data_IF_855462186820
#
_entry.id   IF_855462186820
#
_cell.length_a   1.000
_cell.length_b   1.000
_cell.length_c   1.000
_cell.angle_alpha   90.00
_cell.angle_beta   90.00
_cell.angle_gamma   90.00
#
_symmetry.space_group_name_H-M   'P 1'
#
loop_
_entity.id
_entity.type
_entity.pdbx_description
1 polymer ?
#
# COMPACT_ATOMS: atom_id res chain seq x y z
N UNK A 1 -30.29 -11.85 34.41
CA UNK A 1 -29.99 -13.50 34.01
C UNK A 1 -29.05 -12.57 32.88
N UNK A 2 -27.78 -13.62 33.15
CA UNK A 2 -27.01 -12.80 31.25
C UNK A 2 -27.16 -13.83 30.53
N UNK A 3 -27.26 -13.97 29.23
CA UNK A 3 -27.91 -15.27 28.06
C UNK A 3 -26.63 -15.48 26.83
N UNK A 4 -26.12 -16.43 27.45
CA UNK A 4 -25.41 -16.67 26.41
C UNK A 4 -25.47 -18.00 25.72
N UNK A 5 -25.83 -17.92 24.20
CA UNK A 5 -25.82 -18.67 23.54
C UNK A 5 -27.60 -19.66 23.55
N UNK A 6 -28.43 -18.43 24.22
CA UNK A 6 -29.82 -18.62 24.42
C UNK A 6 -30.00 -19.34 25.55
N UNK A 7 -29.02 -20.01 26.47
CA UNK A 7 -29.02 -20.28 27.73
C UNK A 7 -28.90 -19.48 29.03
N UNK A 8 -29.66 -19.48 29.69
CA UNK A 8 -29.30 -18.38 31.04
C UNK A 8 -27.94 -18.71 31.73
N UNK A 9 -26.86 -17.71 31.97
CA UNK A 9 -25.81 -17.83 32.90
C UNK A 9 -25.45 -17.35 34.03
N UNK A 10 -25.47 -17.29 35.44
CA UNK A 10 -24.98 -16.66 35.95
C UNK A 10 -23.46 -16.55 35.99
N UNK A 11 -22.47 -16.80 34.83
CA UNK A 11 -21.11 -16.92 34.84
C UNK A 11 -20.74 -15.34 34.31
N UNK A 12 -19.79 -14.18 35.13
CA UNK A 12 -19.44 -13.32 34.59
C UNK A 12 -17.73 -13.64 33.95
N UNK A 13 -17.16 -13.70 32.86
CA UNK A 13 -16.02 -13.45 32.26
C UNK A 13 -15.54 -11.77 32.66
N UNK A 14 -13.86 -11.56 33.25
CA UNK A 14 -13.65 -10.18 33.07
C UNK A 14 -12.16 -10.76 33.27
N UNK A 15 -11.54 -9.44 32.56
CA UNK A 15 -9.59 -9.36 32.46
C UNK A 15 -9.93 -8.31 33.42
N UNK A 16 -8.49 -8.61 34.08
CA UNK A 16 -7.59 -7.47 34.97
C UNK A 16 -7.23 -6.44 34.51
N UNK A 17 -6.66 -5.56 34.05
CA UNK A 17 -6.06 -4.63 33.49
C UNK A 17 -5.84 -3.71 33.90
N UNK A 18 -4.19 -3.76 33.27
CA UNK A 18 -2.96 -2.69 33.91
C UNK A 18 -2.74 -1.43 33.82
N UNK A 19 -4.32 -1.44 32.92
CA UNK A 19 -4.22 0.55 33.17
C UNK A 19 -5.89 0.16 33.12
N UNK A 20 -6.16 1.54 33.70
CA UNK A 20 -7.74 2.09 33.94
C UNK A 20 -8.53 2.23 32.54
N UNK A 21 -9.73 1.64 32.95
CA UNK A 21 -10.22 1.29 31.23
C UNK A 21 -10.59 2.98 30.30
N UNK A 22 -10.95 3.75 31.26
CA UNK A 22 -11.21 5.17 30.46
C UNK A 22 -9.81 5.44 29.43
N UNK A 23 -8.53 4.86 29.82
CA UNK A 23 -7.24 5.12 29.47
C UNK A 23 -7.23 4.39 27.99
N UNK A 24 -7.45 3.22 28.52
CA UNK A 24 -7.67 2.00 27.33
C UNK A 24 -8.68 2.30 26.15
N UNK A 25 -9.91 2.73 26.48
CA UNK A 25 -10.90 3.38 25.63
C UNK A 25 -10.65 4.70 25.12
N UNK A 26 -10.07 5.38 25.14
CA UNK A 26 -9.00 6.67 25.03
C UNK A 26 -8.16 6.12 24.01
N UNK A 27 -8.01 4.92 23.62
CA UNK A 27 -6.35 4.85 22.89
C UNK A 27 -6.86 4.03 21.76
N UNK A 28 -5.76 4.09 20.71
CA UNK A 28 -6.24 3.02 19.62
C UNK A 28 -4.27 2.83 19.23
N UNK A 29 -4.32 1.45 18.58
CA UNK A 29 -3.23 0.80 19.06
C UNK A 29 -3.13 0.73 17.53
N UNK A 30 -2.50 1.07 16.72
CA UNK A 30 -2.48 0.57 15.14
C UNK A 30 -0.92 -0.17 15.24
N UNK A 31 -1.13 -1.37 14.18
CA UNK A 31 0.15 -2.13 13.59
C UNK A 31 0.21 -1.48 12.43
N UNK A 32 1.47 -1.26 12.48
CA UNK A 32 2.24 -0.41 11.45
C UNK A 32 3.51 -1.03 10.86
N UNK A 33 3.01 -1.65 9.35
CA UNK A 33 4.42 -2.41 9.09
C UNK A 33 4.98 -1.48 7.98
N UNK A 34 6.70 -1.36 9.36
CA UNK A 34 7.62 -0.66 8.14
C UNK A 34 8.54 -1.11 7.37
N UNK A 35 8.65 -0.44 6.40
CA UNK A 35 9.62 -1.00 5.22
C UNK A 35 10.61 -0.06 5.09
N UNK A 36 11.84 -0.85 5.37
CA UNK A 36 13.56 -0.27 5.58
C UNK A 36 13.39 0.22 3.94
N UNK A 37 14.11 1.71 3.67
CA UNK A 37 14.58 2.07 2.36
C UNK A 37 15.77 1.33 1.90
N UNK A 38 16.89 0.75 2.72
CA UNK A 38 17.81 0.16 2.29
C UNK A 38 17.85 -2.04 2.57
N UNK A 39 17.00 -2.15 3.25
CA UNK A 39 16.85 -3.39 3.63
C UNK A 39 15.85 -3.92 3.17
N UNK A 40 15.17 -5.56 2.58
CA UNK A 40 14.65 -6.00 2.15
C UNK A 40 13.82 -6.39 3.49
N UNK A 41 13.45 -5.53 4.54
CA UNK A 41 13.16 -5.95 5.87
C UNK A 41 11.69 -5.11 6.23
N UNK A 42 11.04 -6.14 6.93
CA UNK A 42 9.93 -5.51 7.23
C UNK A 42 9.49 -5.85 9.00
N UNK A 43 9.06 -4.59 9.24
CA UNK A 43 9.89 -4.64 10.85
C UNK A 43 8.03 -3.78 11.31
N UNK A 44 7.01 -5.13 11.97
CA UNK A 44 5.94 -4.48 12.52
C UNK A 44 5.93 -3.98 14.07
N UNK A 45 5.66 -2.42 14.34
CA UNK A 45 5.30 -1.84 15.41
C UNK A 45 4.13 -2.04 15.57
N UNK A 46 3.86 -2.14 17.08
CA UNK A 46 2.95 -1.37 17.34
C UNK A 46 2.66 0.39 18.38
N UNK A 47 1.80 0.82 17.27
CA UNK A 47 1.73 2.53 18.27
C UNK A 47 0.27 2.22 18.38
N UNK A 48 0.95 2.81 20.49
CA UNK A 48 -0.79 3.06 21.04
C UNK A 48 -1.02 4.31 21.26
N UNK A 49 -1.41 5.18 21.33
CA UNK A 49 -1.96 6.83 21.21
C UNK A 49 -3.07 7.18 21.53
N UNK A 50 -3.42 7.96 22.26
CA UNK A 50 -5.10 8.64 22.19
C UNK A 50 -5.54 8.85 20.96
N UNK A 51 -6.89 8.39 20.95
CA UNK A 51 -7.49 8.54 19.33
C UNK A 51 -7.76 9.60 18.83
N UNK A 52 -7.71 10.35 19.48
CA UNK A 52 -7.56 12.17 18.85
C UNK A 52 -6.06 12.37 18.11
N UNK A 53 -4.91 11.87 18.64
CA UNK A 53 -3.76 12.07 18.15
C UNK A 53 -4.10 11.94 16.16
N UNK A 54 -2.81 12.45 15.81
CA UNK A 54 -3.13 12.57 14.48
C UNK A 54 -2.27 11.77 13.81
N UNK A 55 -2.19 11.57 12.77
CA UNK A 55 -1.00 10.29 11.63
C UNK A 55 0.37 11.19 12.04
N UNK A 56 0.43 12.81 12.58
CA UNK A 56 1.90 13.10 12.54
C UNK A 56 2.61 12.71 13.65
N UNK A 57 1.68 12.27 14.97
CA UNK A 57 1.72 11.74 15.93
C UNK A 57 2.34 10.20 15.52
N UNK A 58 1.80 9.49 15.00
CA UNK A 58 1.97 7.95 14.87
C UNK A 58 3.34 7.97 13.98
N UNK A 59 3.91 8.78 12.89
CA UNK A 59 4.79 8.91 12.66
C UNK A 59 6.07 9.64 13.27
N UNK A 60 5.87 10.34 14.36
CA UNK A 60 6.45 10.26 15.15
C UNK A 60 7.03 9.70 16.45
N UNK A 61 5.85 8.99 17.02
CA UNK A 61 6.06 7.68 17.82
C UNK A 61 6.90 6.74 16.95
N UNK A 62 6.69 6.27 15.99
CA UNK A 62 7.44 5.37 15.21
C UNK A 62 8.71 5.74 14.41
N UNK A 63 9.22 6.89 14.28
CA UNK A 63 10.58 7.37 14.44
C UNK A 63 11.49 7.02 15.63
N UNK A 64 11.07 7.13 16.46
CA UNK A 64 11.96 6.35 17.84
C UNK A 64 11.90 4.79 17.94
N UNK A 65 10.89 4.20 17.61
CA UNK A 65 11.09 2.97 17.50
C UNK A 65 11.70 1.93 16.29
N UNK A 66 12.35 2.78 15.50
CA UNK A 66 12.85 2.21 13.90
C UNK A 66 14.12 3.20 13.74
N UNK A 67 14.99 1.85 13.13
CA UNK A 67 15.92 2.87 12.38
C UNK A 67 15.92 3.55 10.91
N UNK A 68 16.18 4.92 10.80
CA UNK A 68 16.06 5.20 9.45
C UNK A 68 17.16 5.03 8.59
N UNK A 69 17.30 5.12 7.33
CA UNK A 69 18.29 5.42 7.10
C UNK A 69 18.91 6.32 6.90
N UNK A 70 18.64 7.83 7.35
CA UNK A 70 19.10 9.37 7.81
C UNK A 70 18.65 9.79 8.76
N UNK A 71 18.96 10.32 9.82
CA UNK A 71 18.67 11.41 10.68
C UNK A 71 17.01 12.61 10.23
N UNK A 72 17.67 12.69 9.18
CA UNK A 72 16.55 13.72 8.47
C UNK A 72 15.20 13.02 7.76
N UNK A 73 14.99 11.48 7.63
CA UNK A 73 14.46 10.89 6.99
C UNK A 73 12.41 10.90 7.29
N UNK A 74 12.00 11.32 6.32
CA UNK A 74 10.28 11.50 6.04
C UNK A 74 10.05 10.47 5.99
N UNK A 75 8.87 10.00 6.59
CA UNK A 75 7.91 9.24 6.81
C UNK A 75 6.37 9.50 6.00
N UNK A 76 5.98 8.71 5.19
CA UNK A 76 4.69 8.45 4.98
C UNK A 76 3.83 7.21 5.46
N UNK A 77 2.60 7.74 6.02
CA UNK A 77 1.76 6.55 5.92
C UNK A 77 0.83 6.12 5.21
N UNK A 78 0.34 4.68 4.87
CA UNK A 78 -0.16 4.05 3.53
C UNK A 78 -1.58 3.32 4.18
N UNK A 79 -2.07 2.78 3.44
CA UNK A 79 -3.49 1.73 3.77
C UNK A 79 -2.73 0.72 2.29
N UNK A 80 -2.81 -0.52 3.09
CA UNK A 80 -2.47 -1.63 1.55
C UNK A 80 -3.73 -2.71 1.84
N UNK A 81 -4.29 -2.94 0.64
CA UNK A 81 -5.13 -3.85 0.55
C UNK A 81 -5.42 -4.63 -0.34
N UNK A 82 -5.00 -6.24 -0.44
CA UNK A 82 -5.15 -6.66 -1.64
C UNK A 82 -3.97 -6.62 -2.47
N UNK A 83 -2.67 -6.27 -2.03
CA UNK A 83 -1.59 -5.93 -2.64
C UNK A 83 -1.77 -4.42 -3.45
N UNK A 84 -2.60 -3.90 -3.30
CA UNK A 84 -2.76 -2.15 -4.10
C UNK A 84 -2.60 -1.39 -2.73
N UNK A 85 -1.96 -0.40 -3.05
CA UNK A 85 -2.28 1.25 -2.40
C UNK A 85 -3.77 1.31 -2.29
N UNK A 86 -4.40 1.44 -1.45
CA UNK A 86 -5.50 1.81 -1.12
C UNK A 86 -6.20 3.07 -0.33
N UNK A 87 -7.06 3.90 -0.85
CA UNK A 87 -7.90 4.49 -0.34
C UNK A 87 -9.30 4.70 -0.63
N UNK A 88 -10.20 4.42 0.33
CA UNK A 88 -11.49 4.77 0.19
C UNK A 88 -11.70 6.18 -0.17
N UNK A 89 -12.35 6.70 -2.10
CA UNK A 89 -12.57 7.96 -2.12
C UNK A 89 -13.74 8.38 -1.26
N UNK A 90 -12.87 9.50 -0.59
CA UNK A 90 -13.82 11.02 -0.24
C UNK A 90 -13.99 12.30 -0.90
N UNK A 91 -14.84 12.76 -1.97
CA UNK A 91 -14.80 13.42 -2.55
C UNK A 91 -14.72 14.89 -1.87
N UNK A 92 -14.66 15.00 -0.78
CA UNK A 92 -14.26 16.06 0.35
C UNK A 92 -12.43 16.26 0.57
N UNK A 93 -12.15 15.32 0.57
CA UNK A 93 -10.42 15.66 1.06
C UNK A 93 -10.14 14.93 -0.31
N UNK A 94 -8.67 15.94 -0.84
CA UNK A 94 -8.36 15.86 -1.58
C UNK A 94 -7.34 14.73 -1.79
N UNK A 95 -7.45 13.36 -2.76
CA UNK A 95 -7.34 12.50 -3.21
C UNK A 95 -5.79 12.08 -2.85
N UNK A 96 -5.30 11.97 -1.75
CA UNK A 96 -3.91 10.85 -1.41
C UNK A 96 -4.34 9.85 -0.62
N UNK A 97 -3.08 8.83 -1.46
CA UNK A 97 -2.78 7.60 -0.92
C UNK A 97 -2.34 7.63 0.39
N UNK A 98 -1.54 8.99 0.71
CA UNK A 98 -1.02 9.05 1.67
C UNK A 98 -1.68 9.62 3.11
N UNK A 99 -1.89 9.47 4.01
CA UNK A 99 -2.44 9.54 5.16
C UNK A 99 -1.96 10.90 5.49
N UNK A 100 -3.17 12.30 5.44
CA UNK A 100 -2.68 13.48 5.83
C UNK A 100 -1.97 13.87 6.63
N UNK A 101 -1.05 14.58 7.31
CA UNK A 101 -0.61 14.62 8.98
C UNK A 101 -1.55 14.38 9.64
N UNK A 102 -2.22 15.26 9.51
CA UNK A 102 -3.58 15.81 10.12
C UNK A 102 -4.55 14.84 10.23
N UNK A 103 -4.88 13.86 9.72
CA UNK A 103 -6.21 12.72 9.64
C UNK A 103 -5.63 12.13 11.09
N UNK A 104 -6.75 12.21 11.61
CA UNK A 104 -6.84 11.36 13.05
C UNK A 104 -7.25 10.26 13.01
N UNK A 105 -6.19 9.21 13.63
CA UNK A 105 -6.02 8.13 14.28
C UNK A 105 -7.48 7.20 14.67
N UNK A 106 -7.98 7.64 14.85
CA UNK A 106 -9.69 7.21 15.32
C UNK A 106 -10.61 6.71 14.11
N UNK A 107 -10.15 7.64 12.70
CA UNK A 107 -10.66 7.39 11.26
C UNK A 107 -9.95 5.86 10.97
N UNK A 108 -8.57 5.58 11.14
CA UNK A 108 -8.04 4.72 10.49
C UNK A 108 -8.77 3.51 10.55
N UNK A 109 -8.83 2.47 9.07
CA UNK A 109 -9.46 1.33 9.51
C UNK A 109 -8.22 0.10 9.51
N UNK A 110 -8.23 -0.58 10.85
CA UNK A 110 -6.48 -1.20 11.06
C UNK A 110 -7.38 -2.76 11.05
N UNK A 111 -8.72 -3.31 11.03
CA UNK A 111 -9.42 -3.98 11.23
C UNK A 111 -9.06 -5.11 9.89
N UNK A 112 -8.81 -4.88 8.47
CA UNK A 112 -8.64 -5.74 7.33
C UNK A 112 -7.79 -5.04 6.32
N UNK A 113 -7.18 -3.88 6.63
CA UNK A 113 -5.85 -3.37 6.10
C UNK A 113 -4.50 -3.13 6.71
N UNK A 114 -3.75 -3.18 5.80
CA UNK A 114 -2.27 -3.12 6.43
C UNK A 114 -1.94 -1.82 6.65
N UNK A 115 -1.74 -1.64 7.77
CA UNK A 115 -1.13 0.07 7.80
C UNK A 115 0.10 0.00 7.50
N UNK A 116 0.98 0.58 6.24
CA UNK A 116 2.28 0.70 5.94
C UNK A 116 2.83 1.72 6.40
N UNK A 117 4.48 2.24 6.91
CA UNK A 117 5.08 3.14 6.76
C UNK A 117 6.21 3.01 6.01
N UNK A 118 6.62 3.83 5.45
CA UNK A 118 8.14 3.79 4.71
C UNK A 118 8.67 5.39 4.50
N UNK A 119 9.70 5.48 4.45
CA UNK A 119 10.71 6.26 3.72
C UNK A 119 10.12 7.11 2.42
N UNK A 120 9.86 8.07 2.78
CA UNK A 120 10.20 9.36 1.41
C UNK A 120 11.29 9.09 0.68
N UNK A 121 11.84 8.54 -0.65
CA UNK A 121 13.02 8.89 -1.17
C UNK A 121 13.26 10.14 -1.59
N UNK A 122 14.32 10.78 -1.85
CA UNK A 122 15.14 11.77 -1.90
C UNK A 122 14.72 12.13 -3.55
N UNK A 123 14.42 11.15 -4.59
CA UNK A 123 13.74 11.55 -5.63
C UNK A 123 12.39 11.97 -5.78
N UNK A 124 11.70 11.48 -4.72
CA UNK A 124 10.02 12.00 -5.08
C UNK A 124 9.66 13.02 -4.63
N UNK A 125 11.16 13.87 -3.57
CA UNK A 125 10.78 15.14 -3.34
C UNK A 125 11.12 16.28 -4.12
N UNK A 126 12.26 15.87 -5.37
CA UNK A 126 12.42 17.01 -6.12
C UNK A 126 11.90 16.94 -7.44
N UNK A 127 10.27 16.43 -7.46
CA UNK A 127 9.73 16.44 -8.61
C UNK A 127 9.37 17.68 -9.41
N UNK A 128 9.94 17.52 -10.69
CA UNK A 128 9.83 18.64 -11.52
C UNK A 128 8.06 19.12 -12.13
N UNK A 129 7.87 19.89 -12.70
CA UNK A 129 6.50 20.04 -13.24
C UNK A 129 5.60 19.02 -13.68
N UNK A 130 6.23 18.68 -14.41
CA UNK A 130 5.68 17.26 -15.46
C UNK A 130 5.89 15.64 -14.58
N UNK A 131 6.77 15.80 -13.76
CA UNK A 131 6.98 14.72 -13.34
C UNK A 131 5.63 14.02 -12.21
N UNK A 132 5.26 12.35 -12.45
CA UNK A 132 4.49 12.43 -11.59
C UNK A 132 5.02 10.85 -10.69
N UNK A 133 4.21 10.96 -9.89
CA UNK A 133 4.25 9.94 -8.50
C UNK A 133 3.79 8.46 -9.60
N UNK A 134 3.97 7.72 -9.86
CA UNK A 134 2.75 6.09 -10.46
C UNK A 134 2.83 5.18 -9.33
N UNK A 135 1.75 4.25 -9.29
CA UNK A 135 2.12 3.23 -8.68
C UNK A 135 2.09 1.89 -9.52
N UNK A 136 3.15 1.32 -9.08
CA UNK A 136 3.26 -0.10 -9.55
C UNK A 136 2.85 -1.43 -8.78
N UNK A 137 2.17 -2.32 -9.75
CA UNK A 137 1.84 -3.61 -9.00
C UNK A 137 1.77 -4.72 -9.71
N UNK A 138 2.49 -5.90 -9.18
CA UNK A 138 2.49 -6.68 -9.36
C UNK A 138 1.50 -7.75 -10.13
N UNK A 139 1.14 -8.71 -10.80
CA UNK A 139 -0.24 -9.63 -10.99
C UNK A 139 -0.12 -10.34 -11.84
N UNK A 140 -0.90 -11.66 -12.22
CA UNK A 140 -0.79 -12.61 -12.45
C UNK A 140 -2.25 -12.46 -13.20
N UNK A 141 -2.05 -12.63 -14.85
CA UNK A 141 -3.37 -12.99 -15.50
C UNK A 141 -3.83 -14.34 -15.41
N UNK A 142 -4.64 -14.45 -14.82
CA UNK A 142 -5.42 -15.96 -14.31
C UNK A 142 -5.84 -16.13 -16.08
N UNK A 143 -5.55 -17.35 -16.62
CA UNK A 143 -5.76 -17.50 -18.01
C UNK A 143 -6.89 -18.85 -17.48
N UNK A 144 -7.24 -19.40 -16.85
CA UNK A 144 -8.19 -20.80 -16.36
C UNK A 144 -9.47 -20.49 -15.97
N UNK A 145 -10.56 -21.02 -17.34
CA UNK A 145 -11.87 -20.40 -17.22
C UNK A 145 -12.72 -20.86 -15.82
N UNK A 146 -11.65 -20.74 -14.58
CA UNK A 146 -12.66 -20.89 -13.70
C UNK A 146 -13.88 -20.03 -13.41
N UNK A 147 -15.07 -19.73 -12.77
CA UNK A 147 -15.81 -18.99 -13.01
C UNK A 147 -16.35 -18.94 -11.70
N UNK A 148 -15.61 -19.39 -10.74
CA UNK A 148 -15.50 -19.29 -9.35
C UNK A 148 -14.71 -18.70 -8.22
N UNK A 149 -14.29 -17.60 -8.57
CA UNK A 149 -13.18 -16.56 -7.60
C UNK A 149 -13.96 -15.47 -7.74
N UNK A 150 -15.62 -15.33 -8.05
CA UNK A 150 -16.52 -13.99 -7.27
C UNK A 150 -16.82 -14.17 -6.33
N UNK A 151 -16.46 -13.37 -5.48
CA UNK A 151 -16.68 -12.58 -4.27
C UNK A 151 -15.92 -11.43 -4.06
N UNK A 152 -16.16 -10.57 -4.76
CA UNK A 152 -15.90 -8.61 -4.34
C UNK A 152 -16.14 -8.44 -5.96
N UNK A 153 -17.43 -8.13 -6.04
CA UNK A 153 -17.89 -7.47 -7.40
C UNK A 153 -17.53 -5.77 -8.24
N UNK A 154 -15.86 -5.77 -7.94
CA UNK A 154 -15.47 -4.79 -8.64
C UNK A 154 -14.54 -4.73 -9.69
N UNK A 155 -14.13 -5.98 -9.68
CA UNK A 155 -13.60 -6.04 -10.82
C UNK A 155 -14.33 -7.55 -11.91
N UNK A 156 -15.09 -6.95 -13.04
CA UNK A 156 -15.92 -8.09 -13.49
C UNK A 156 -15.63 -7.86 -15.33
N UNK A 157 -14.05 -7.06 -15.08
CA UNK A 157 -13.86 -7.26 -16.68
C UNK A 157 -11.99 -7.69 -17.11
N UNK A 158 -11.46 -8.03 -16.19
CA UNK A 158 -10.11 -9.04 -16.51
C UNK A 158 -9.55 -9.60 -15.30
N UNK A 159 -9.28 -11.38 -15.07
CA UNK A 159 -8.82 -11.62 -13.93
C UNK A 159 -7.53 -11.40 -13.91
N UNK A 160 -7.33 -10.43 -13.52
CA UNK A 160 -6.03 -10.00 -12.34
C UNK A 160 -6.03 -9.93 -10.91
N UNK A 161 -5.25 -10.91 -10.80
CA UNK A 161 -4.61 -11.05 -9.37
C UNK A 161 -3.39 -10.35 -9.26
N UNK A 162 -3.66 -9.89 -7.95
CA UNK A 162 -2.41 -8.44 -7.70
C UNK A 162 -2.04 -9.12 -6.48
N UNK A 163 0.11 -9.30 -6.13
CA UNK A 163 0.25 -10.17 -5.11
C UNK A 163 1.48 -9.41 -5.11
N UNK A 164 2.27 -9.78 -3.77
CA UNK A 164 3.93 -9.02 -4.03
C UNK A 164 3.56 -8.11 -3.33
N UNK A 165 4.56 -6.90 -3.33
CA UNK A 165 4.62 -5.84 -2.63
C UNK A 165 4.22 -4.55 -3.49
N UNK A 166 3.15 -3.24 -3.25
CA UNK A 166 2.85 -2.59 -4.10
C UNK A 166 4.20 -1.47 -3.79
N UNK A 167 4.33 -0.78 -4.67
CA UNK A 167 5.68 0.38 -4.46
C UNK A 167 5.11 1.53 -5.47
N UNK A 168 5.79 3.06 -4.89
CA UNK A 168 5.87 3.99 -6.08
C UNK A 168 7.14 4.07 -6.78
N UNK A 169 7.20 5.10 -7.43
CA UNK A 169 7.93 5.07 -8.83
C UNK A 169 7.83 6.06 -9.14
N UNK A 170 8.55 7.21 -9.73
CA UNK A 170 8.71 8.28 -10.28
C UNK A 170 8.92 8.36 -11.56
N UNK A 171 8.15 8.45 -12.35
CA UNK A 171 7.73 8.76 -13.60
C UNK A 171 8.28 10.48 -14.64
N UNK A 172 9.36 9.90 -15.06
CA UNK A 172 9.32 11.83 -16.10
C UNK A 172 8.87 11.74 -17.24
N UNK A 173 8.81 12.86 -17.43
CA UNK A 173 7.73 13.03 -19.14
C UNK A 173 8.85 12.21 -20.45
N UNK A 174 8.55 12.13 -21.32
CA UNK A 174 9.20 11.46 -21.53
C UNK A 174 10.26 10.20 -21.52
N UNK A 175 9.67 9.63 -20.59
CA UNK A 175 10.54 8.32 -20.25
C UNK A 175 9.92 7.40 -21.09
N UNK A 176 10.64 6.32 -21.49
CA UNK A 176 10.51 5.31 -21.98
C UNK A 176 10.78 4.03 -21.43
N UNK A 177 9.60 2.96 -21.53
CA UNK A 177 9.64 2.07 -20.70
C UNK A 177 11.09 1.11 -20.26
N UNK A 178 12.09 1.17 -21.12
CA UNK A 178 13.65 0.55 -21.50
C UNK A 178 13.79 1.20 -20.17
N UNK A 179 13.66 2.68 -20.05
CA UNK A 179 14.47 3.69 -18.74
C UNK A 179 14.01 2.98 -17.68
N UNK A 180 12.45 2.99 -17.68
CA UNK A 180 11.69 2.60 -16.17
C UNK A 180 12.06 1.00 -15.86
N UNK A 181 11.78 0.44 -16.78
CA UNK A 181 12.67 -1.48 -16.69
C UNK A 181 13.63 -1.40 -15.84
N UNK A 182 15.12 -0.61 -16.55
CA UNK A 182 16.11 -0.42 -15.62
C UNK A 182 16.32 -0.01 -14.24
N UNK A 183 15.36 0.89 -14.04
CA UNK A 183 14.87 1.76 -12.55
C UNK A 183 14.55 0.24 -11.57
N UNK A 184 13.15 0.09 -12.37
CA UNK A 184 12.36 -1.01 -11.74
C UNK A 184 13.30 -2.58 -11.45
N UNK A 185 14.29 -2.77 -11.95
CA UNK A 185 14.87 -3.68 -11.82
C UNK A 185 15.88 -3.90 -10.68
N UNK A 186 16.98 -2.57 -11.19
CA UNK A 186 17.61 -1.78 -9.66
C UNK A 186 17.08 -2.14 -8.61
N UNK A 187 15.75 -1.34 -8.61
CA UNK A 187 14.74 -1.66 -7.07
C UNK A 187 14.57 -2.88 -6.44
N UNK A 188 13.68 -3.29 -7.43
CA UNK A 188 13.58 -5.05 -6.97
C UNK A 188 14.77 -6.13 -7.03
N UNK A 189 15.92 -5.48 -7.13
CA UNK A 189 17.22 -5.96 -7.06
C UNK A 189 17.13 -7.80 -8.13
N UNK A 190 16.59 -8.25 -9.13
CA UNK A 190 15.55 -9.08 -9.58
C UNK A 190 16.57 -9.47 -10.85
N UNK A 191 17.11 -10.71 -10.89
CA UNK A 191 18.19 -11.55 -11.51
C UNK A 191 17.76 -10.83 -13.37
N UNK A 192 18.61 -10.46 -14.15
CA UNK A 192 18.28 -10.35 -15.46
C UNK A 192 17.38 -11.17 -16.26
N UNK A 193 18.16 -12.80 -15.95
CA UNK A 193 16.99 -13.83 -16.16
C UNK A 193 16.14 -14.13 -16.05
N UNK A 194 15.51 -13.57 -15.10
CA UNK A 194 13.91 -13.62 -14.23
C UNK A 194 13.21 -12.68 -14.95
N UNK A 195 13.56 -11.56 -14.68
CA UNK A 195 13.21 -9.79 -14.99
C UNK A 195 12.76 -9.76 -16.33
N UNK A 196 13.63 -10.51 -17.15
CA UNK A 196 13.37 -10.14 -18.93
C UNK A 196 12.01 -11.22 -19.44
N UNK A 197 12.05 -12.28 -18.34
CA UNK A 197 10.12 -12.82 -18.89
C UNK A 197 9.41 -12.04 -18.49
N UNK A 198 9.24 -10.72 -17.56
CA UNK A 198 8.64 -10.30 -17.02
C UNK A 198 7.62 -9.31 -18.27
N UNK A 199 6.39 -9.42 -17.86
CA UNK A 199 5.75 -8.18 -19.12
C UNK A 199 5.21 -6.78 -18.42
N UNK A 200 5.57 -5.95 -19.23
CA UNK A 200 4.75 -4.53 -18.27
C UNK A 200 3.80 -4.01 -19.10
N UNK A 201 3.02 -3.58 -18.33
CA UNK A 201 1.05 -3.49 -18.67
C UNK A 201 1.11 -1.83 -17.93
N UNK A 202 -0.12 -0.86 -18.95
CA UNK A 202 -0.27 0.15 -18.16
C UNK A 202 -2.06 -0.49 -17.93
N UNK A 203 -2.30 -0.06 -16.76
CA UNK A 203 -3.64 -0.82 -16.26
C UNK A 203 -4.43 -0.13 -15.95
N UNK A 204 -5.85 0.69 -16.75
CA UNK A 204 -7.04 1.63 -16.39
C UNK A 204 -8.25 0.74 -16.33
N UNK A 205 -8.54 0.92 -15.25
CA UNK A 205 -10.37 0.19 -14.85
C UNK A 205 -10.02 -1.52 -15.18
N UNK A 206 -8.87 -2.15 -14.85
CA UNK A 206 -8.53 -3.42 -14.62
C UNK A 206 -8.33 -4.14 -16.15
N UNK A 207 -7.59 -3.27 -17.15
CA UNK A 207 -7.63 -3.57 -18.08
C UNK A 207 -6.57 -2.99 -18.94
N UNK A 208 -5.51 -3.97 -18.99
CA UNK A 208 -4.01 -4.17 -19.30
C UNK A 208 -3.75 -3.81 -20.97
N UNK A 209 -2.64 -2.70 -20.82
CA UNK A 209 -2.43 -2.36 -22.27
C UNK A 209 -1.04 -2.85 -22.30
N UNK A 210 -0.69 -3.62 -22.87
CA UNK A 210 0.83 -4.15 -22.94
C UNK A 210 1.90 -2.75 -23.45
N UNK A 211 2.73 -2.51 -22.67
CA UNK A 211 3.64 -1.38 -23.09
C UNK A 211 5.06 -2.34 -24.10
N UNK A 212 5.51 -1.89 -24.70
CA UNK A 212 6.83 -1.76 -25.68
C UNK A 212 7.92 -1.10 -24.97
N UNK A 213 9.01 -1.58 -25.43
CA UNK A 213 10.76 -0.41 -24.78
C UNK A 213 10.67 0.61 -25.42
N UNK A 214 9.98 1.01 -26.76
CA UNK A 214 9.81 2.41 -27.18
C UNK A 214 9.08 3.06 -26.78
N UNK A 215 8.13 2.52 -26.20
CA UNK A 215 6.94 3.34 -25.57
C UNK A 215 7.01 4.39 -24.49
N UNK A 216 6.41 5.83 -24.81
CA UNK A 216 6.81 6.62 -23.70
C UNK A 216 5.81 6.56 -22.41
N UNK A 217 6.24 6.22 -21.45
CA UNK A 217 4.89 5.85 -20.37
C UNK A 217 4.31 6.88 -20.08
N UNK A 218 4.77 8.47 -19.93
CA UNK A 218 4.03 9.15 -19.65
C UNK A 218 2.89 9.47 -20.53
N UNK A 219 2.87 9.01 -21.67
CA UNK A 219 1.74 9.32 -23.12
C UNK A 219 0.36 8.54 -22.23
N UNK A 220 0.46 7.51 -21.64
CA UNK A 220 -0.74 6.49 -21.23
C UNK A 220 -1.85 7.49 -19.83
N UNK A 221 -0.96 8.15 -19.46
CA UNK A 221 -0.91 8.57 -17.71
C UNK A 221 -1.70 9.69 -18.38
N UNK A 222 -3.19 10.01 -18.84
CA UNK A 222 -3.68 10.89 -19.25
C UNK A 222 -4.80 11.78 -18.70
N UNK A 223 -5.36 10.93 -17.77
CA UNK A 223 -6.25 11.64 -16.71
C UNK A 223 -6.17 12.14 -15.27
N UNK A 224 -6.95 13.02 -15.07
CA UNK A 224 -6.42 13.91 -13.89
C UNK A 224 -7.53 13.17 -12.82
N UNK A 225 -7.20 12.07 -12.75
CA UNK A 225 -7.97 11.07 -11.69
C UNK A 225 -6.79 9.78 -10.96
N UNK A 226 -6.11 10.19 -9.89
CA UNK A 226 -5.01 9.02 -9.39
C UNK A 226 -5.41 8.13 -8.54
N UNK A 227 -6.81 7.33 -9.56
CA UNK A 227 -7.10 6.32 -8.72
C UNK A 227 -7.71 5.01 -9.61
N UNK A 228 -7.33 4.63 -10.96
CA UNK A 228 -7.81 4.27 -12.03
C UNK A 228 -6.48 3.26 -12.74
N UNK A 229 -5.38 4.17 -12.90
CA UNK A 229 -3.96 4.24 -13.60
C UNK A 229 -3.08 3.61 -12.75
N UNK A 230 -2.24 2.33 -13.32
CA UNK A 230 -1.03 1.94 -12.65
C UNK A 230 -0.49 1.40 -13.27
N UNK A 231 1.21 1.25 -13.45
CA UNK A 231 1.74 0.30 -14.06
C UNK A 231 1.60 -1.39 -13.04
N UNK A 232 1.65 -2.11 -14.41
CA UNK A 232 1.57 -3.79 -13.70
C UNK A 232 2.81 -4.12 -14.01
N UNK A 233 3.15 -5.46 -13.35
CA UNK A 233 4.16 -6.46 -13.80
C UNK A 233 4.00 -7.51 -13.88
N UNK A 234 3.51 -8.06 -14.97
CA UNK A 234 3.22 -9.35 -15.19
C UNK A 234 4.32 -10.71 -15.09
N UNK A 235 3.91 -11.18 -13.67
CA UNK A 235 4.65 -12.30 -13.88
C UNK A 235 4.62 -13.29 -13.11
N UNK A 236 5.35 -14.64 -12.81
CA UNK A 236 5.29 -15.65 -11.89
C UNK A 236 5.01 -15.23 -10.11
N UNK A 237 4.11 -15.81 -9.29
CA UNK A 237 4.36 -15.41 -8.17
C UNK A 237 5.01 -16.22 -7.66
N UNK A 238 6.67 -16.44 -7.13
CA UNK A 238 8.12 -16.85 -7.01
C UNK A 238 8.10 -17.09 -5.50
N UNK A 239 7.24 -16.08 -4.62
CA UNK A 239 7.18 -16.25 -2.81
C UNK A 239 6.55 -17.26 -2.49
N UNK A 240 6.04 -18.14 -3.08
CA UNK A 240 5.39 -19.34 -2.76
C UNK A 240 6.37 -20.86 -3.12
N UNK A 241 7.47 -20.94 -3.34
CA UNK A 241 8.70 -21.84 -3.55
C UNK A 241 9.47 -22.11 -2.21
#
# INVERSE_FOLDING_TARGET
MLVHYDQTSDILYYEVLDIPLPELQGSKTLKVAFHHATKDEVVVRSITLPKRSTVGDVINDLKTKVELSHPNAELRLLEVFNHKIYRPFDPAITYMQIFPLSEKIENINDHYWTIRAEEIPEEEKNLGPDDRLIHVYHFIKDTAQNPMRILNSFCIIQKIENFGEPFFMVMHEGETLAVIKVRIQKKLQVPHEEFAKWKFAFLFQGRPEYLQDSDIVSGHFQGDGPWQEYLGLEHSDNAHI
#
